data_IF_613724677894
#
_entry.id   IF_613724677894
#
_cell.length_a   1.000
_cell.length_b   1.000
_cell.length_c   1.000
_cell.angle_alpha   90.00
_cell.angle_beta   90.00
_cell.angle_gamma   90.00
#
_symmetry.space_group_name_H-M   'P 1'
#
loop_
_entity.id
_entity.type
_entity.pdbx_description
1 polymer ?
#
# COMPACT_ATOMS: atom_id res chain seq x y z
N UNK A 1 -29.38 -3.53 -25.38
CA UNK A 1 -28.58 -2.44 -25.80
C UNK A 1 -27.85 -2.96 -27.15
N UNK A 2 -27.77 -2.30 -28.11
CA UNK A 2 -26.86 -3.40 -29.09
C UNK A 2 -25.54 -3.54 -28.63
N UNK A 3 -24.67 -5.09 -29.29
CA UNK A 3 -23.81 -5.92 -29.00
C UNK A 3 -22.41 -5.23 -28.67
N UNK A 4 -22.66 -4.06 -29.75
CA UNK A 4 -21.38 -3.29 -30.19
C UNK A 4 -21.06 -2.26 -28.60
N UNK A 5 -22.77 -1.38 -28.32
CA UNK A 5 -22.17 -0.60 -26.81
C UNK A 5 -21.92 -1.55 -26.04
N UNK A 6 -22.20 -2.89 -25.52
CA UNK A 6 -21.89 -3.60 -24.78
C UNK A 6 -20.05 -3.83 -24.50
N UNK A 7 -20.10 -4.41 -25.60
CA UNK A 7 -18.35 -4.31 -26.44
C UNK A 7 -17.98 -3.62 -25.56
N UNK A 8 -17.70 -1.85 -25.57
CA UNK A 8 -17.57 -1.01 -25.49
C UNK A 8 -17.55 -0.88 -23.82
N UNK A 9 -18.64 -1.13 -23.00
CA UNK A 9 -18.68 -0.87 -21.97
C UNK A 9 -17.79 -1.99 -21.15
N UNK A 10 -17.54 -2.99 -21.22
CA UNK A 10 -16.86 -4.41 -20.87
C UNK A 10 -15.34 -4.18 -20.71
N UNK A 11 -15.01 -3.33 -22.33
CA UNK A 11 -13.58 -3.27 -21.83
C UNK A 11 -13.09 -1.73 -21.08
N UNK A 12 -14.24 -1.12 -21.40
CA UNK A 12 -13.93 0.16 -20.45
C UNK A 12 -14.13 -0.34 -18.89
N UNK A 13 -14.61 -0.89 -18.54
CA UNK A 13 -15.06 -1.51 -16.96
C UNK A 13 -13.51 -2.16 -16.69
N UNK A 14 -13.19 -3.19 -17.52
CA UNK A 14 -11.98 -3.97 -17.25
C UNK A 14 -11.06 -3.39 -17.45
N UNK A 15 -10.49 -1.77 -17.94
CA UNK A 15 -9.55 -0.92 -17.73
C UNK A 15 -9.25 -0.54 -16.53
N UNK A 16 -10.63 0.28 -16.65
CA UNK A 16 -11.16 1.29 -14.63
C UNK A 16 -10.70 0.03 -14.15
N UNK A 17 -10.79 -1.16 -13.77
CA UNK A 17 -10.50 -2.03 -13.02
C UNK A 17 -9.27 -2.34 -12.87
N UNK A 18 -8.23 -2.61 -13.93
CA UNK A 18 -7.00 -2.94 -14.19
C UNK A 18 -6.13 -1.67 -13.72
N UNK A 19 -6.46 -0.12 -13.90
CA UNK A 19 -6.02 0.84 -13.18
C UNK A 19 -6.11 0.93 -11.78
N UNK A 20 -7.46 1.11 -11.26
CA UNK A 20 -7.85 0.44 -10.01
C UNK A 20 -6.98 -0.17 -8.95
N UNK A 21 -6.76 -1.33 -9.70
CA UNK A 21 -5.71 -2.46 -9.07
C UNK A 21 -4.38 -1.56 -8.76
N UNK A 22 -4.00 -1.65 -9.87
CA UNK A 22 -2.41 -1.36 -10.11
C UNK A 22 -2.68 -0.09 -8.61
N UNK A 23 -3.22 1.59 -8.88
CA UNK A 23 -3.33 2.09 -8.10
C UNK A 23 -2.96 1.47 -6.45
N UNK A 24 -4.03 0.99 -6.76
CA UNK A 24 -4.05 0.63 -4.81
C UNK A 24 -3.17 -0.54 -4.66
N UNK A 25 -2.34 -1.18 -5.52
CA UNK A 25 -1.27 -1.76 -5.16
C UNK A 25 -0.14 -0.69 -5.00
N UNK A 26 -0.11 -0.55 -6.10
CA UNK A 26 0.99 1.12 -6.13
C UNK A 26 1.05 1.11 -4.87
N UNK A 27 0.07 2.21 -4.22
CA UNK A 27 -0.33 3.12 -2.75
C UNK A 27 0.15 1.80 -1.59
N UNK A 28 -0.36 0.60 -1.40
CA UNK A 28 -0.04 0.17 -0.54
C UNK A 28 1.36 -0.45 -0.55
N UNK A 29 1.79 -0.81 -1.39
CA UNK A 29 3.55 -1.45 -1.66
C UNK A 29 4.41 -0.49 -1.60
N UNK A 30 4.32 0.40 -2.30
CA UNK A 30 5.71 1.97 -2.40
C UNK A 30 5.45 3.10 -1.12
N UNK A 31 4.15 2.99 0.01
CA UNK A 31 4.07 3.75 0.67
C UNK A 31 5.37 3.20 1.68
N UNK A 32 6.31 3.82 1.87
CA UNK A 32 7.39 3.61 2.65
C UNK A 32 6.94 3.98 4.00
N UNK A 33 5.71 3.58 4.85
CA UNK A 33 5.66 4.00 6.11
C UNK A 33 6.60 4.40 7.03
N UNK A 34 6.61 5.88 7.41
CA UNK A 34 7.46 5.99 8.56
C UNK A 34 6.95 5.93 9.48
N UNK A 35 7.15 4.64 10.19
CA UNK A 35 6.31 4.19 11.40
C UNK A 35 7.26 5.21 12.50
N UNK A 36 6.33 5.07 14.10
CA UNK A 36 7.11 5.37 15.35
C UNK A 36 6.96 4.73 16.17
N UNK A 37 7.71 4.55 16.96
CA UNK A 37 8.34 3.13 17.73
C UNK A 37 7.06 2.61 18.81
N UNK A 38 5.97 3.09 18.97
CA UNK A 38 5.01 2.59 19.34
C UNK A 38 4.06 1.58 18.49
N UNK A 39 3.95 2.21 16.82
CA UNK A 39 3.52 1.03 16.07
C UNK A 39 4.04 0.18 15.46
N UNK A 40 5.09 0.39 15.71
CA UNK A 40 6.20 -1.19 15.34
C UNK A 40 5.79 -1.89 16.46
N UNK A 41 6.01 -1.88 17.66
CA UNK A 41 5.49 -2.38 19.03
C UNK A 41 4.28 -3.18 18.81
N UNK A 42 3.60 -2.03 18.59
CA UNK A 42 1.41 -2.37 18.43
C UNK A 42 1.58 -3.55 17.50
N UNK A 43 2.44 -3.42 16.17
CA UNK A 43 1.84 -3.84 14.98
C UNK A 43 3.25 -4.35 14.37
N UNK A 44 3.36 -5.90 14.70
CA UNK A 44 4.74 -6.76 14.54
C UNK A 44 5.05 -6.81 13.55
N UNK A 45 5.91 -6.53 12.87
CA UNK A 45 6.72 -7.11 11.17
C UNK A 45 6.10 -8.37 10.64
N UNK A 46 5.70 -8.37 9.41
CA UNK A 46 4.98 -9.33 9.01
C UNK A 46 6.48 -10.18 8.53
N UNK A 47 7.28 -9.79 8.83
CA UNK A 47 8.74 -10.85 8.27
C UNK A 47 10.09 -10.27 9.22
N UNK A 48 10.62 -10.53 9.98
CA UNK A 48 11.70 -10.09 10.44
C UNK A 48 12.94 -9.76 9.12
N UNK A 49 12.75 -10.02 7.77
CA UNK A 49 13.51 -9.17 6.70
C UNK A 49 12.61 -7.98 6.17
N UNK A 50 11.90 -7.52 7.28
CA UNK A 50 11.16 -6.09 6.51
C UNK A 50 11.92 -5.46 6.95
N UNK A 51 12.59 -4.26 6.31
CA UNK A 51 13.16 -3.17 6.22
C UNK A 51 11.91 -2.41 6.44
N UNK A 52 12.00 -1.82 7.87
CA UNK A 52 10.90 -0.48 8.17
C UNK A 52 11.62 0.63 8.40
N UNK A 53 11.19 1.93 8.38
CA UNK A 53 11.90 3.33 8.53
C UNK A 53 11.11 3.95 9.73
N UNK A 54 11.86 3.95 10.77
CA UNK A 54 11.14 4.46 12.30
C UNK A 54 11.91 5.69 12.42
N UNK A 55 10.82 6.46 12.93
CA UNK A 55 10.87 7.94 13.29
C UNK A 55 10.26 7.66 15.24
N UNK A 56 11.26 8.42 15.87
CA UNK A 56 11.35 8.48 17.62
C UNK A 56 12.44 9.30 18.12
N UNK A 57 12.32 9.87 19.11
CA UNK A 57 13.13 10.19 20.06
C UNK A 57 13.97 9.59 20.73
N UNK A 58 14.87 9.69 20.75
CA UNK A 58 16.11 8.50 21.60
C UNK A 58 16.09 9.59 22.76
N UNK A 59 15.77 8.23 24.18
CA UNK A 59 16.38 8.91 25.36
C UNK A 59 17.47 9.15 25.48
N UNK A 60 17.65 10.20 26.14
CA UNK A 60 19.33 10.40 27.30
C UNK A 60 20.02 9.48 27.48
N UNK A 61 19.56 8.31 27.78
CA UNK A 61 20.47 7.34 28.27
C UNK A 61 20.22 5.83 27.72
N UNK A 62 19.87 5.88 26.36
CA UNK A 62 19.40 5.12 25.48
C UNK A 62 20.77 4.88 24.12
N UNK A 63 22.32 5.68 24.50
CA UNK A 63 22.28 5.53 23.51
C UNK A 63 24.44 4.94 24.02
#
# INVERSE_FOLDING_TARGET
>A
MKKRKVKILIISLVTLSIFGYLIYTGVRDTMTYYLTVPEVLAKPLKSPEEVVRVGGNVYSDSV
#
